data_IF_339041691513
#
_entry.id   IF_339041691513
#
_cell.length_a   1.000
_cell.length_b   1.000
_cell.length_c   1.000
_cell.angle_alpha   90.00
_cell.angle_beta   90.00
_cell.angle_gamma   90.00
#
_symmetry.space_group_name_H-M   'P 1'
#
loop_
_entity.id
_entity.type
_entity.pdbx_description
1 polymer ?
#
# COMPACT_ATOMS: atom_id res chain seq x y z
N UNK A 1 31.74 45.93 16.41
CA UNK A 1 30.62 45.46 15.37
C UNK A 1 30.43 44.07 15.67
N UNK A 2 29.68 43.27 16.40
CA UNK A 2 29.77 42.36 16.60
C UNK A 2 29.03 40.83 15.66
N UNK A 3 29.37 40.59 14.79
CA UNK A 3 28.36 39.20 14.29
C UNK A 3 28.36 38.33 14.64
N UNK A 4 26.69 38.01 14.93
CA UNK A 4 26.15 36.86 14.99
C UNK A 4 25.82 35.42 14.03
N UNK A 5 26.12 34.28 14.42
CA UNK A 5 26.09 33.54 13.69
C UNK A 5 24.81 33.01 12.81
N UNK A 6 24.18 33.04 12.42
CA UNK A 6 22.87 32.57 11.51
C UNK A 6 22.41 31.11 11.29
N UNK A 7 22.30 30.35 12.81
CA UNK A 7 21.71 29.50 12.57
C UNK A 7 20.73 28.91 11.29
N UNK A 8 21.15 28.11 10.50
CA UNK A 8 20.22 27.10 9.31
C UNK A 8 19.74 26.41 9.71
N UNK A 9 18.87 26.59 10.38
CA UNK A 9 17.32 25.59 10.78
C UNK A 9 17.06 24.93 9.85
N UNK A 10 17.02 23.57 9.02
CA UNK A 10 16.10 23.31 7.81
C UNK A 10 14.79 22.91 8.19
N UNK A 11 14.13 23.03 7.71
CA UNK A 11 12.55 23.11 8.10
C UNK A 11 12.36 21.44 7.72
N UNK A 12 11.61 20.43 8.82
CA UNK A 12 11.42 19.32 8.70
C UNK A 12 11.06 19.06 7.01
N UNK A 13 10.93 17.84 6.71
CA UNK A 13 9.88 17.95 5.37
C UNK A 13 8.64 17.72 5.51
N UNK A 14 7.83 19.06 5.14
CA UNK A 14 6.11 19.17 5.28
C UNK A 14 5.69 17.97 4.80
N UNK A 15 5.03 16.97 5.05
CA UNK A 15 4.39 15.70 4.59
C UNK A 15 3.21 16.67 4.01
N UNK A 16 2.86 17.13 3.36
CA UNK A 16 1.71 17.63 2.92
C UNK A 16 0.89 16.46 2.27
N UNK A 17 -0.07 15.81 3.26
CA UNK A 17 -1.05 14.87 2.89
C UNK A 17 -1.70 15.05 1.42
N UNK A 18 -1.90 14.71 0.36
CA UNK A 18 -2.40 14.66 -0.82
C UNK A 18 -3.63 14.83 -1.08
N UNK A 19 -4.65 14.30 0.64
CA UNK A 19 -5.70 13.81 0.84
C UNK A 19 -6.07 15.14 1.69
N UNK A 20 -7.46 15.24 1.50
CA UNK A 20 -7.70 16.67 2.36
C UNK A 20 -8.31 16.13 4.00
N UNK A 21 -8.12 16.73 4.85
CA UNK A 21 -8.10 15.94 6.21
C UNK A 21 -9.00 15.43 6.24
N UNK A 22 -10.55 15.93 5.84
CA UNK A 22 -12.07 16.06 5.81
C UNK A 22 -12.43 14.78 5.52
N UNK A 23 -12.32 14.27 4.45
CA UNK A 23 -12.10 13.45 3.43
C UNK A 23 -11.44 12.12 3.87
N UNK A 24 -10.31 12.27 5.15
CA UNK A 24 -9.64 11.67 5.69
C UNK A 24 -10.23 10.85 7.13
N UNK A 25 -10.96 12.21 7.19
CA UNK A 25 -12.13 11.59 9.29
C UNK A 25 -13.15 11.06 8.51
N UNK A 26 -13.44 11.12 7.23
CA UNK A 26 -15.03 10.80 6.94
C UNK A 26 -14.53 9.10 6.47
N UNK A 27 -13.67 8.92 5.82
CA UNK A 27 -13.15 7.57 5.83
C UNK A 27 -12.83 6.67 6.72
N UNK A 28 -12.83 7.13 8.39
CA UNK A 28 -12.79 6.61 9.95
C UNK A 28 -14.20 6.62 10.26
N UNK A 29 -14.89 7.66 10.22
CA UNK A 29 -16.15 7.73 10.71
C UNK A 29 -17.26 7.55 10.08
N UNK A 30 -17.46 7.53 9.00
CA UNK A 30 -18.53 7.43 7.88
C UNK A 30 -18.55 6.65 6.84
N UNK A 31 -18.61 6.68 5.27
CA UNK A 31 -17.65 6.37 4.26
C UNK A 31 -17.19 6.91 3.46
N UNK A 32 -16.60 7.03 2.90
CA UNK A 32 -16.11 7.27 1.13
C UNK A 32 -16.11 6.34 0.01
N UNK A 33 -16.18 6.86 -1.13
CA UNK A 33 -16.53 6.50 -2.35
C UNK A 33 -15.05 6.65 -3.44
N UNK A 34 -13.75 5.82 -3.57
CA UNK A 34 -12.53 6.19 -4.01
C UNK A 34 -13.06 5.50 -5.62
N UNK A 35 -12.00 5.98 -6.42
CA UNK A 35 -11.79 5.30 -7.72
C UNK A 35 -10.84 4.43 -7.77
N UNK A 36 -10.99 2.91 -8.06
CA UNK A 36 -9.56 2.06 -8.04
C UNK A 36 -9.37 1.60 -9.48
N UNK A 37 -10.04 2.49 -10.73
CA UNK A 37 -10.32 1.41 -11.74
C UNK A 37 -8.65 1.60 -12.43
N UNK A 38 -7.72 2.30 -12.15
CA UNK A 38 -6.30 1.97 -12.51
C UNK A 38 -5.66 0.98 -11.97
N UNK A 39 -6.53 0.39 -10.81
CA UNK A 39 -5.60 -0.79 -10.37
C UNK A 39 -5.70 -2.07 -11.50
N UNK A 40 -4.73 -2.78 -11.64
CA UNK A 40 -4.82 -4.15 -12.59
C UNK A 40 -5.08 -4.79 -11.63
N UNK A 41 -6.36 -5.51 -12.27
CA UNK A 41 -7.16 -6.92 -12.23
C UNK A 41 -6.31 -7.79 -12.59
N UNK A 42 -5.58 -9.19 -12.36
CA UNK A 42 -5.09 -10.31 -12.67
C UNK A 42 -6.63 -11.73 -12.26
N UNK A 43 -6.77 -12.64 -12.95
CA UNK A 43 -7.53 -13.37 -12.79
C UNK A 43 -7.33 -14.78 -13.11
N UNK A 44 -6.57 -15.89 -11.86
CA UNK A 44 -5.70 -16.63 -12.63
C UNK A 44 -7.03 -17.82 -12.88
N UNK A 45 -6.95 -19.04 -13.58
CA UNK A 45 -7.48 -19.75 -13.28
C UNK A 45 -6.77 -21.31 -13.64
N UNK A 46 -7.38 -22.54 -13.79
CA UNK A 46 -6.98 -23.75 -13.13
C UNK A 46 -6.35 -24.44 -12.20
N UNK A 47 -5.89 -25.96 -12.08
CA UNK A 47 -5.76 -26.63 -11.20
C UNK A 47 -4.96 -26.30 -10.16
N UNK A 48 -4.04 -25.74 -10.38
CA UNK A 48 -2.47 -25.73 -9.59
C UNK A 48 -1.75 -24.15 -9.04
N UNK A 49 -3.56 -22.71 -9.60
CA UNK A 49 -2.77 -21.46 -9.82
C UNK A 49 -2.77 -20.76 -8.67
N UNK A 50 -2.87 -21.60 -7.20
CA UNK A 50 -2.57 -21.22 -5.62
C UNK A 50 -1.13 -21.63 -5.61
N UNK A 51 -0.98 -22.90 -5.96
CA UNK A 51 0.65 -23.09 -5.69
C UNK A 51 1.69 -22.14 -6.58
N UNK A 52 0.97 -21.86 -7.86
CA UNK A 52 2.17 -20.74 -8.39
C UNK A 52 2.06 -19.43 -7.81
N UNK A 53 1.09 -18.93 -6.97
CA UNK A 53 0.83 -17.65 -6.58
C UNK A 53 1.88 -17.79 -5.18
N UNK A 54 2.05 -19.34 -4.59
CA UNK A 54 2.30 -19.77 -3.57
C UNK A 54 4.02 -19.50 -3.27
N UNK A 55 4.53 -20.07 -4.72
CA UNK A 55 5.96 -19.87 -4.99
C UNK A 55 6.50 -18.34 -5.36
N UNK A 56 5.75 -17.31 -5.84
CA UNK A 56 6.51 -16.37 -5.84
C UNK A 56 5.85 -15.28 -4.95
N UNK A 57 5.27 -15.51 -4.22
CA UNK A 57 4.97 -14.87 -2.99
C UNK A 57 5.92 -14.91 -1.35
N UNK A 58 5.91 -14.44 -0.92
CA UNK A 58 5.81 -14.48 0.68
C UNK A 58 4.67 -15.07 1.64
N UNK A 59 3.63 -15.17 1.18
CA UNK A 59 2.43 -15.72 2.27
C UNK A 59 1.88 -17.46 1.76
N UNK A 60 1.12 -18.15 2.57
CA UNK A 60 0.70 -19.31 2.87
C UNK A 60 -0.67 -19.19 2.01
N UNK A 61 -0.33 -18.86 0.52
CA UNK A 61 -2.08 -18.78 -0.07
C UNK A 61 -2.76 -19.95 -0.43
N UNK A 62 -2.01 -21.47 -0.13
CA UNK A 62 -2.50 -22.55 -0.83
C UNK A 62 -4.04 -23.10 0.59
N UNK A 63 -3.77 -22.86 1.41
CA UNK A 63 -4.42 -22.63 2.66
C UNK A 63 -5.93 -21.37 2.95
N UNK A 64 -6.06 -20.73 1.94
CA UNK A 64 -6.38 -19.54 2.20
C UNK A 64 -8.04 -20.10 1.78
N UNK A 65 -8.89 -20.02 2.26
CA UNK A 65 -10.37 -20.57 2.24
C UNK A 65 -11.50 -19.49 0.54
N UNK A 66 -12.11 -20.05 0.30
CA UNK A 66 -12.81 -19.49 -0.95
C UNK A 66 -13.95 -18.18 -0.33
N UNK A 67 -13.52 -17.28 -0.63
CA UNK A 67 -13.71 -15.75 -0.46
C UNK A 67 -13.30 -15.12 0.35
N UNK A 68 -12.31 -15.49 0.75
CA UNK A 68 -11.22 -14.76 1.84
C UNK A 68 -9.72 -14.39 0.73
N UNK A 69 -9.95 -13.25 1.25
CA UNK A 69 -8.59 -12.23 0.38
C UNK A 69 -7.39 -12.05 1.55
N UNK A 70 -5.60 -12.23 0.99
CA UNK A 70 -4.66 -12.22 1.97
C UNK A 70 -3.83 -10.96 0.73
N UNK A 71 -3.21 -10.06 1.90
CA UNK A 71 -2.72 -9.26 1.38
C UNK A 71 -1.08 -10.21 1.14
N UNK A 72 -0.47 -9.67 0.05
CA UNK A 72 0.13 -10.98 -0.66
C UNK A 72 1.70 -9.69 -1.38
N UNK A 73 2.98 -10.11 -1.17
CA UNK A 73 4.20 -9.85 -2.24
C UNK A 73 4.81 -10.63 -3.16
N UNK A 74 4.05 -10.28 -4.57
CA UNK A 74 5.24 -10.69 -5.40
C UNK A 74 6.89 -10.44 -5.44
N UNK A 75 7.46 -11.44 -5.21
CA UNK A 75 8.97 -11.44 -4.73
C UNK A 75 9.58 -11.83 -6.27
N UNK A 76 10.50 -11.11 -6.79
CA UNK A 76 11.34 -11.41 -7.92
C UNK A 76 12.67 -12.51 -7.64
N UNK A 77 13.42 -12.79 -8.33
CA UNK A 77 14.11 -13.97 -7.91
C UNK A 77 15.32 -13.87 -7.02
N UNK A 78 15.36 -12.42 -6.50
CA UNK A 78 16.41 -12.20 -5.38
C UNK A 78 15.64 -11.68 -4.24
N UNK A 79 14.37 -12.29 -4.01
CA UNK A 79 13.29 -11.69 -2.65
C UNK A 79 12.98 -10.37 -2.78
#
# INVERSE_FOLDING_TARGET
MTTSPQTTTTPPPTTTSQIDPAVYTAAHETAVLVDRSALGMLKFSGATRLDLINRMSTQAVKTLPAGAGAATILTTDIG
#
